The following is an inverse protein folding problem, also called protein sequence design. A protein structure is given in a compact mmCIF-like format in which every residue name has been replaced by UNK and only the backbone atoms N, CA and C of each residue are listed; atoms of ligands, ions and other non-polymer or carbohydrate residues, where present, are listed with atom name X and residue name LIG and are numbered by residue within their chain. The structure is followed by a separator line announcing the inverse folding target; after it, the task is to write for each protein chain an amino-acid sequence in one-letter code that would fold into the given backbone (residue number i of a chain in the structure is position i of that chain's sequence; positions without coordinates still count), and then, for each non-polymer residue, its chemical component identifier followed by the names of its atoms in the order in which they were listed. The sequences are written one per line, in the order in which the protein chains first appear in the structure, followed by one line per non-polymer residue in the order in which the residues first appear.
data_IF_224792789322
#
_entry.id   IF_224792789322
#
_cell.length_a   1.000
_cell.length_b   1.000
_cell.length_c   1.000
_cell.angle_alpha   90.00
_cell.angle_beta   90.00
_cell.angle_gamma   90.00
#
_symmetry.space_group_name_H-M   'P 1'
#
loop_
_entity.id
_entity.type
_entity.pdbx_description
1 polymer ?
#
# COMPACT_ATOMS: atom_id res chain seq x y z
N UNK A 1 13.04 6.67 36.00
CA UNK A 1 12.33 5.11 36.44
C UNK A 1 12.00 4.76 35.57
N UNK A 2 12.88 3.49 35.34
CA UNK A 2 13.02 2.53 34.48
C UNK A 2 12.71 1.16 34.67
N UNK A 3 11.88 0.85 33.27
CA UNK A 3 11.37 -0.32 33.10
C UNK A 3 9.32 -0.48 33.67
N UNK A 4 8.66 -0.65 32.70
CA UNK A 4 7.51 -2.06 33.02
C UNK A 4 7.27 -2.16 31.38
N UNK A 5 7.43 -3.82 31.02
CA UNK A 5 7.11 -4.41 29.79
C UNK A 5 6.30 -4.18 28.78
N UNK A 6 6.79 -3.74 27.61
CA UNK A 6 5.76 -3.48 26.48
C UNK A 6 5.17 -4.90 25.84
N UNK A 7 4.47 -5.54 26.73
CA UNK A 7 3.60 -6.34 26.94
C UNK A 7 2.40 -6.32 27.43
N UNK A 8 1.18 -6.53 26.11
CA UNK A 8 0.09 -5.88 26.07
C UNK A 8 -0.90 -6.82 25.87
N UNK A 9 -1.99 -6.91 26.44
CA UNK A 9 -2.79 -7.81 26.39
C UNK A 9 -4.13 -7.25 26.04
N UNK A 10 -4.47 -7.39 24.41
CA UNK A 10 -5.49 -6.48 23.78
C UNK A 10 -6.48 -7.26 22.93
N UNK A 11 -7.72 -7.48 22.56
CA UNK A 11 -8.18 -8.56 21.35
C UNK A 11 -8.41 -7.94 20.63
N UNK A 12 -8.69 -8.39 18.90
CA UNK A 12 -8.79 -7.86 17.73
C UNK A 12 -9.55 -6.90 17.79
N UNK A 13 -10.89 -7.39 18.72
CA UNK A 13 -11.92 -6.30 18.28
C UNK A 13 -11.80 -4.82 18.89
N UNK A 14 -11.25 -5.02 19.89
CA UNK A 14 -10.74 -3.47 20.88
C UNK A 14 -9.37 -2.94 19.77
N UNK A 15 -8.60 -3.28 19.27
CA UNK A 15 -7.95 -2.86 18.12
C UNK A 15 -8.89 -2.20 16.79
N UNK A 16 -9.76 -3.23 16.82
CA UNK A 16 -10.57 -2.80 15.62
C UNK A 16 -11.17 -1.37 15.92
N UNK A 17 -11.83 -1.69 17.29
CA UNK A 17 -12.20 0.17 17.01
C UNK A 17 -11.24 1.05 16.87
N UNK A 18 -10.30 1.12 18.28
CA UNK A 18 -9.52 1.95 18.70
C UNK A 18 -8.60 2.60 17.12
N UNK A 19 -8.08 2.03 16.39
CA UNK A 19 -7.42 1.89 15.15
C UNK A 19 -8.77 1.83 13.91
N UNK A 20 -10.03 2.14 14.06
CA UNK A 20 -10.68 1.88 12.69
C UNK A 20 -10.51 1.12 12.11
N UNK A 21 -9.80 0.06 12.29
CA UNK A 21 -9.34 -0.93 11.08
C UNK A 21 -10.47 -2.12 11.45
N UNK A 22 -10.36 -2.35 9.78
CA UNK A 22 -11.28 -3.91 10.14
C UNK A 22 -10.55 -5.30 10.85
N UNK A 23 -11.62 -6.31 11.04
CA UNK A 23 -10.47 -7.22 12.00
C UNK A 23 -9.81 -8.29 11.20
N UNK A 24 -9.92 -8.23 9.78
CA UNK A 24 -9.00 -8.46 8.14
C UNK A 24 -7.78 -7.76 8.39
N UNK A 25 -8.16 -6.61 8.33
CA UNK A 25 -6.53 -5.98 8.12
C UNK A 25 -5.37 -5.88 9.34
N UNK A 26 -6.21 -6.23 10.31
CA UNK A 26 -5.24 -6.21 11.82
C UNK A 26 -4.96 -7.81 12.08
N UNK A 27 -5.69 -8.44 11.91
CA UNK A 27 -4.53 -9.89 11.29
C UNK A 27 -3.67 -10.14 10.33
N UNK A 28 -3.79 -9.43 8.71
CA UNK A 28 -2.93 -9.56 7.74
C UNK A 28 -1.70 -8.58 8.46
N UNK A 29 -1.96 -7.46 9.38
CA UNK A 29 -1.17 -6.44 9.98
C UNK A 29 -0.28 -6.85 10.65
N UNK A 30 -0.84 -7.25 11.69
CA UNK A 30 -0.09 -8.44 13.10
C UNK A 30 1.02 -9.58 12.34
N UNK A 31 0.71 -10.25 11.52
CA UNK A 31 1.02 -11.35 11.03
C UNK A 31 2.33 -10.64 10.43
N UNK A 32 2.41 -9.46 9.95
CA UNK A 32 3.33 -8.83 8.89
C UNK A 32 4.49 -8.09 10.10
N UNK A 33 4.16 -7.83 10.87
CA UNK A 33 4.54 -6.78 12.09
C UNK A 33 5.36 -8.27 12.72
N UNK A 34 4.61 -9.52 12.80
CA UNK A 34 5.55 -10.39 13.61
C UNK A 34 6.50 -10.87 12.24
N UNK A 35 6.63 -11.01 11.42
CA UNK A 35 7.38 -11.38 9.88
C UNK A 35 8.35 -10.48 10.36
N UNK A 36 8.08 -8.75 10.29
CA UNK A 36 9.05 -7.64 10.38
C UNK A 36 9.98 -7.93 11.64
N UNK A 37 9.76 -8.92 12.60
CA UNK A 37 10.36 -9.17 13.83
C UNK A 37 10.26 -7.60 14.65
N UNK A 38 9.15 -6.85 14.93
CA UNK A 38 8.68 -5.33 15.40
C UNK A 38 7.51 -5.80 16.81
N UNK A 39 6.92 -7.19 16.29
CA UNK A 39 6.11 -7.72 17.63
C UNK A 39 6.22 -8.93 17.73
N UNK A 40 5.67 -9.64 18.90
CA UNK A 40 5.38 -10.88 19.25
C UNK A 40 4.28 -11.13 19.42
N UNK A 41 2.99 -12.20 19.33
CA UNK A 41 2.08 -12.53 19.83
C UNK A 41 1.76 -13.73 19.68
N UNK A 42 0.81 -13.97 21.21
CA UNK A 42 0.14 -15.40 20.96
C UNK A 42 -1.04 -15.42 21.54
N UNK A 43 -1.66 -15.99 20.54
CA UNK A 43 -3.39 -16.42 20.35
C UNK A 43 -3.49 -17.74 21.45
N UNK A 44 -4.61 -17.79 22.03
CA UNK A 44 -5.24 -18.95 22.65
C UNK A 44 -7.05 -18.56 22.05
N UNK A 45 -7.47 -19.78 22.36
CA UNK A 45 -9.01 -19.76 21.61
C UNK A 45 -9.45 -19.65 23.01
N UNK A 46 -10.29 -18.64 22.64
CA UNK A 46 -11.38 -18.20 23.82
C UNK A 46 -11.01 -16.66 24.80
N UNK A 47 -9.58 -16.36 24.80
CA UNK A 47 -8.84 -15.20 25.69
C UNK A 47 -8.34 -13.92 24.46
N UNK A 48 -8.15 -13.17 24.71
CA UNK A 48 -7.45 -11.99 24.26
C UNK A 48 -6.30 -12.43 23.75
N UNK A 49 -5.73 -11.52 22.86
CA UNK A 49 -4.54 -11.72 22.38
C UNK A 49 -3.68 -10.69 22.81
N UNK A 50 -2.27 -11.61 23.40
CA UNK A 50 -1.31 -11.32 24.39
C UNK A 50 -0.13 -10.63 22.69
N UNK A 51 0.44 -9.45 23.09
CA UNK A 51 1.30 -8.84 22.12
C UNK A 51 2.14 -8.24 23.37
N UNK A 52 3.78 -8.14 22.31
CA UNK A 52 4.81 -7.43 22.71
C UNK A 52 5.37 -6.94 22.42
N UNK A 53 5.78 -5.90 22.28
CA UNK A 53 6.47 -4.73 21.30
C UNK A 53 8.11 -5.16 21.40
N UNK A 54 8.60 -5.27 20.41
CA UNK A 54 9.89 -5.79 20.16
C UNK A 54 11.27 -4.55 20.29
N UNK A 55 11.53 -3.76 21.11
CA UNK A 55 12.44 -2.45 21.39
C UNK A 55 14.05 -2.68 20.90
N UNK A 56 14.44 -3.96 20.99
CA UNK A 56 15.67 -3.91 20.58
C UNK A 56 16.09 -4.67 19.06
N UNK A 57 15.20 -3.46 17.94
CA UNK A 57 15.42 -2.91 16.89
C UNK A 57 16.25 -2.52 16.61
N UNK A 58 17.58 -2.92 16.33
CA UNK A 58 18.97 -2.61 16.40
C UNK A 58 18.27 -2.10 14.81
N UNK A 59 18.32 -0.50 14.14
CA UNK A 59 17.98 -0.15 13.35
C UNK A 59 18.68 -1.21 11.71
N UNK A 60 17.92 -1.62 11.12
CA UNK A 60 18.33 -2.16 10.31
C UNK A 60 18.65 -1.47 8.90
N UNK A 61 19.92 -0.67 8.70
CA UNK A 61 20.48 -0.23 7.38
C UNK A 61 20.27 -1.35 6.54
N UNK A 62 18.85 -0.92 5.40
CA UNK A 62 18.04 -1.97 4.96
C UNK A 62 18.88 -3.63 4.50
N UNK A 63 18.34 -4.28 5.19
CA UNK A 63 18.83 -5.44 5.62
C UNK A 63 18.21 -6.66 4.15
N UNK A 64 18.90 -6.31 2.86
CA UNK A 64 18.25 -7.05 1.71
C UNK A 64 17.47 -8.44 1.98
N UNK A 65 16.96 -8.65 2.35
CA UNK A 65 16.51 -10.83 2.25
C UNK A 65 17.34 -11.50 2.95
N UNK A 66 17.10 -11.47 4.29
CA UNK A 66 17.44 -13.47 4.26
C UNK A 66 16.27 -13.33 5.87
N UNK A 67 15.49 -14.31 5.19
CA UNK A 67 14.35 -14.68 5.69
C UNK A 67 14.88 -16.18 6.85
N UNK A 68 14.78 -15.56 8.10
CA UNK A 68 14.81 -16.84 9.37
C UNK A 68 12.93 -16.88 9.53
N UNK A 69 12.95 -18.06 9.07
CA UNK A 69 11.74 -18.47 8.82
C UNK A 69 11.84 -18.89 10.51
N UNK A 70 10.71 -18.46 11.14
CA UNK A 70 10.12 -19.00 12.89
C UNK A 70 9.68 -20.43 12.24
N UNK A 71 10.08 -21.55 12.77
CA UNK A 71 8.85 -22.62 11.77
C UNK A 71 7.53 -22.27 13.21
N UNK A 72 6.47 -22.97 12.20
CA UNK A 72 5.28 -23.67 13.16
C UNK A 72 5.99 -24.51 14.13
N UNK A 73 5.68 -24.79 15.37
CA UNK A 73 5.59 -26.12 16.01
C UNK A 73 5.61 -27.45 15.22
N UNK A 74 6.69 -28.00 14.92
CA UNK A 74 6.76 -29.34 15.24
C UNK A 74 8.02 -29.98 13.95
N UNK A 75 9.06 -30.94 14.78
CA UNK A 75 10.01 -32.07 14.04
C UNK A 75 10.93 -31.79 13.41
N UNK A 76 11.71 -32.57 14.21
CA UNK A 76 13.57 -32.42 13.90
C UNK A 76 13.76 -33.23 12.75
N UNK A 77 15.24 -32.59 12.35
CA UNK A 77 15.69 -33.14 11.04
C UNK A 77 16.80 -32.65 9.77
N UNK A 78 17.76 -32.89 9.73
CA UNK A 78 18.63 -31.73 9.25
C UNK A 78 19.24 -32.17 8.26
N UNK A 79 19.63 -31.24 7.07
CA UNK A 79 20.90 -30.60 6.36
C UNK A 79 21.55 -29.48 5.28
N UNK A 80 22.13 -28.94 5.24
CA UNK A 80 22.70 -27.31 4.30
C UNK A 80 23.40 -27.40 2.85
N UNK A 81 23.39 -26.36 2.74
CA UNK A 81 24.28 -25.50 1.74
C UNK A 81 23.98 -24.22 1.26
N UNK A 82 24.55 -23.07 0.76
CA UNK A 82 25.84 -22.59 1.27
C UNK A 82 25.80 -21.69 0.44
N UNK A 83 26.27 -20.12 0.43
CA UNK A 83 27.84 -19.30 -0.38
C UNK A 83 26.78 -18.66 -1.37
N UNK A 84 27.48 -16.96 -1.57
CA UNK A 84 28.08 -16.33 -1.90
C UNK A 84 27.58 -14.61 -1.59
N UNK A 85 28.52 -13.67 -1.32
CA UNK A 85 28.00 -12.31 -1.37
C UNK A 85 29.45 -12.02 -2.40
N UNK A 86 28.51 -10.76 -3.13
CA UNK A 86 29.86 -9.61 -3.62
C UNK A 86 28.96 -8.30 -3.57
N UNK A 87 29.65 -7.30 -2.99
CA UNK A 87 29.61 -5.88 -3.73
C UNK A 87 30.35 -5.23 -4.07
N UNK A 88 30.12 -3.94 -4.25
CA UNK A 88 30.11 -2.26 -4.48
C UNK A 88 30.10 -1.93 -5.67
N UNK A 89 29.19 -0.72 -5.86
CA UNK A 89 29.36 0.73 -5.72
C UNK A 89 28.36 1.39 -6.91
N UNK A 90 27.84 3.11 -5.94
CA UNK A 90 27.83 4.20 -7.16
C UNK A 90 26.19 4.52 -7.36
N UNK A 91 26.25 5.86 -7.06
CA UNK A 91 24.65 6.46 -6.96
C UNK A 91 24.49 7.01 -8.22
N UNK A 92 23.29 6.71 -8.92
CA UNK A 92 23.10 7.40 -9.88
C UNK A 92 21.35 7.41 -10.13
N UNK A 93 20.34 8.44 -10.02
CA UNK A 93 19.28 9.20 -10.24
C UNK A 93 18.72 7.63 -11.11
N UNK A 94 17.38 7.30 -10.73
CA UNK A 94 16.97 6.19 -11.38
C UNK A 94 16.05 7.06 -12.89
N UNK A 95 17.12 6.55 -14.14
CA UNK A 95 16.58 7.16 -15.54
C UNK A 95 15.59 5.58 -15.43
N UNK A 96 14.55 5.90 -15.98
CA UNK A 96 13.26 5.05 -16.63
C UNK A 96 13.35 3.70 -16.81
N UNK A 97 14.55 3.47 -17.41
CA UNK A 97 14.57 1.97 -18.05
C UNK A 97 14.82 1.00 -16.70
N UNK A 98 15.16 0.84 -15.48
CA UNK A 98 14.96 0.38 -14.64
C UNK A 98 14.12 -0.49 -13.77
N UNK A 99 12.88 0.25 -14.00
CA UNK A 99 11.71 -0.58 -13.73
C UNK A 99 10.98 -1.91 -14.09
N UNK A 100 11.79 -2.09 -15.79
CA UNK A 100 11.30 -2.99 -16.34
C UNK A 100 11.08 -4.69 -15.82
N UNK A 101 11.91 -4.51 -14.83
CA UNK A 101 12.45 -6.37 -14.34
C UNK A 101 10.88 -6.19 -13.38
N UNK A 102 10.11 -6.11 -12.95
CA UNK A 102 8.75 -6.04 -12.04
C UNK A 102 7.95 -7.22 -13.28
N UNK A 103 7.43 -8.31 -12.77
CA UNK A 103 7.44 -9.53 -14.10
C UNK A 103 5.27 -9.34 -13.95
N UNK A 104 4.73 -7.72 -13.11
CA UNK A 104 3.49 -7.55 -13.24
C UNK A 104 3.33 -5.89 -14.11
N UNK A 105 4.58 -5.20 -14.41
CA UNK A 105 4.40 -3.95 -15.18
C UNK A 105 4.59 -4.36 -16.61
N UNK A 106 3.46 -3.92 -17.52
CA UNK A 106 3.34 -4.41 -18.75
C UNK A 106 4.40 -3.09 -19.76
N UNK A 107 4.97 -3.30 -20.69
CA UNK A 107 5.55 -2.13 -21.68
C UNK A 107 3.75 -1.61 -22.05
N UNK A 108 4.86 -0.01 -22.35
CA UNK A 108 3.90 1.05 -22.62
C UNK A 108 3.25 0.63 -23.78
N UNK A 109 3.50 -0.26 -24.49
CA UNK A 109 2.89 -1.12 -25.98
C UNK A 109 1.70 -1.72 -25.75
N UNK A 110 2.00 -2.76 -24.63
CA UNK A 110 0.79 -3.65 -24.30
C UNK A 110 0.01 -3.01 -23.71
N UNK A 111 0.18 -1.74 -22.55
CA UNK A 111 -0.81 -1.33 -21.59
C UNK A 111 -1.81 -0.22 -22.82
N UNK A 112 -1.51 0.22 -24.18
CA UNK A 112 -2.29 1.06 -24.79
C UNK A 112 -2.72 -0.15 -25.69
N UNK A 113 -2.39 -1.16 -26.15
CA UNK A 113 -3.21 -1.84 -26.96
C UNK A 113 -4.15 -2.71 -26.22
N UNK A 114 -3.85 -3.25 -24.80
CA UNK A 114 -5.32 -3.20 -24.13
C UNK A 114 -5.68 -2.16 -23.79
N UNK A 115 -5.38 -1.06 -24.15
CA UNK A 115 -5.97 -0.07 -23.83
C UNK A 115 -7.49 0.49 -24.71
N UNK A 116 -6.93 0.33 -26.37
CA UNK A 116 -7.46 -0.08 -27.48
C UNK A 116 -8.85 -1.13 -27.24
N UNK A 117 -8.97 -2.25 -26.63
CA UNK A 117 -9.48 -3.12 -26.62
C UNK A 117 -10.68 -2.79 -25.76
N UNK A 118 -10.77 -1.76 -25.29
CA UNK A 118 -11.69 -1.14 -24.19
C UNK A 118 -12.87 0.07 -25.00
N UNK A 119 -14.00 -1.10 -24.99
CA UNK A 119 -15.68 -0.08 -25.37
C UNK A 119 -15.53 1.55 -25.19
N UNK A 120 -15.38 1.83 -24.49
CA UNK A 120 -14.69 3.50 -23.65
C UNK A 120 -13.44 4.05 -24.55
N UNK A 121 -13.00 3.65 -25.19
CA UNK A 121 -11.36 4.06 -25.75
C UNK A 121 -11.81 4.70 -26.85
N UNK A 122 -11.11 6.30 -27.12
CA UNK A 122 -10.88 7.28 -28.18
C UNK A 122 -9.08 7.47 -28.44
N UNK A 123 -8.74 7.19 -30.20
CA UNK A 123 -7.41 7.68 -30.37
C UNK A 123 -7.03 8.93 -29.30
N UNK A 124 -7.97 9.94 -29.29
CA UNK A 124 -7.33 11.29 -28.28
C UNK A 124 -7.26 11.15 -27.21
N UNK A 125 -7.35 9.79 -26.49
CA UNK A 125 -6.75 9.48 -24.95
C UNK A 125 -5.52 9.27 -25.39
N UNK A 126 -5.09 8.31 -26.34
CA UNK A 126 -3.49 8.45 -25.94
C UNK A 126 -2.63 8.86 -25.31
N UNK A 127 -2.31 10.42 -25.25
CA UNK A 127 -1.67 11.15 -24.56
C UNK A 127 -1.84 10.92 -23.33
N UNK A 128 -3.01 11.11 -22.95
CA UNK A 128 -3.71 10.88 -21.66
C UNK A 128 -3.46 9.43 -20.76
N UNK A 129 -3.79 8.54 -21.75
CA UNK A 129 -3.23 7.35 -21.21
C UNK A 129 -1.63 6.66 -20.76
N UNK A 130 -1.02 7.17 -21.86
CA UNK A 130 0.41 7.63 -21.84
C UNK A 130 1.36 8.18 -20.41
N UNK A 131 0.32 9.27 -20.45
CA UNK A 131 1.04 10.53 -19.29
C UNK A 131 0.32 9.47 -17.64
N UNK A 132 -1.05 9.35 -17.80
CA UNK A 132 -1.28 7.92 -16.75
C UNK A 132 -0.02 7.00 -16.16
N UNK A 133 0.02 6.38 -17.61
CA UNK A 133 1.22 4.96 -17.02
C UNK A 133 2.60 5.53 -17.06
N UNK A 134 2.79 6.66 -17.36
CA UNK A 134 4.27 7.78 -16.65
C UNK A 134 4.24 7.76 -15.44
N UNK A 135 3.11 8.12 -14.41
CA UNK A 135 2.31 8.73 -13.58
C UNK A 135 2.32 7.36 -12.38
N UNK A 136 2.25 6.10 -13.18
CA UNK A 136 2.46 5.28 -12.56
C UNK A 136 3.42 4.37 -12.28
N UNK A 137 4.64 4.74 -13.49
CA UNK A 137 6.08 4.39 -12.90
C UNK A 137 6.84 5.26 -11.91
N UNK A 138 6.04 6.57 -12.43
CA UNK A 138 6.96 7.38 -11.03
C UNK A 138 6.52 7.40 -9.87
N UNK A 139 5.50 6.69 -9.59
CA UNK A 139 4.70 6.53 -8.16
C UNK A 139 5.14 4.64 -8.14
N UNK A 140 6.17 4.31 -8.25
CA UNK A 140 6.32 3.03 -8.01
C UNK A 140 5.65 1.72 -8.34
N UNK A 141 4.67 2.24 -9.52
CA UNK A 141 3.85 0.83 -9.75
C UNK A 141 2.68 1.34 -8.63
N UNK A 142 2.26 2.58 -7.60
CA UNK A 142 1.38 2.21 -6.50
C UNK A 142 0.23 3.54 -7.25
N UNK A 143 -1.07 3.12 -6.33
CA UNK A 143 -2.14 4.22 -6.44
C UNK A 143 -2.26 4.88 -5.61
N UNK A 144 -3.05 5.88 -6.14
CA UNK A 144 -3.28 7.74 -5.23
C UNK A 144 -3.40 7.24 -3.26
N UNK A 145 -3.57 5.73 -2.94
CA UNK A 145 -3.38 5.36 -1.34
C UNK A 145 -2.30 4.58 -1.10
N UNK A 146 -1.19 4.78 -1.83
CA UNK A 146 0.42 3.71 -2.00
C UNK A 146 0.04 2.28 -2.24
N UNK A 147 -0.80 2.16 -2.72
CA UNK A 147 -1.04 0.00 -2.56
C UNK A 147 -0.39 0.29 -3.74
N UNK A 148 0.44 -0.99 -3.87
CA UNK A 148 0.71 -1.55 -5.39
C UNK A 148 -0.59 -1.93 -6.16
N UNK A 149 -0.53 -1.39 -7.20
CA UNK A 149 -1.34 -1.64 -8.89
C UNK A 149 -0.77 -3.15 -9.64
N UNK A 150 -1.49 -4.14 -8.36
CA UNK A 150 -1.53 -5.96 -8.62
C UNK A 150 -2.16 -6.29 -9.87
N UNK A 151 -3.43 -5.52 -10.15
CA UNK A 151 -4.24 -5.97 -11.62
C UNK A 151 -4.47 -4.57 -12.57
N UNK A 152 -3.27 -4.50 -13.22
CA UNK A 152 -3.18 -2.67 -14.12
C UNK A 152 -4.40 -2.93 -14.82
N UNK A 153 -4.93 -3.72 -15.76
CA UNK A 153 -5.46 -4.18 -16.38
C UNK A 153 -7.13 -3.40 -15.99
N UNK A 154 -7.29 -4.50 -14.96
CA UNK A 154 -8.74 -3.65 -13.82
C UNK A 154 -8.68 -2.45 -13.79
N UNK A 155 -7.38 -1.71 -12.76
CA UNK A 155 -7.50 -0.25 -12.79
C UNK A 155 -7.11 0.81 -13.90
N UNK A 156 -6.71 -0.32 -15.03
CA UNK A 156 -6.87 0.98 -15.97
C UNK A 156 -7.88 1.04 -16.76
N UNK A 157 -9.01 -0.08 -16.99
CA UNK A 157 -10.29 -0.14 -17.10
C UNK A 157 -11.26 0.99 -16.32
N UNK A 158 -10.87 0.78 -15.12
CA UNK A 158 -11.83 1.65 -13.87
C UNK A 158 -11.86 3.53 -13.92
N UNK A 159 -10.27 3.53 -14.47
CA UNK A 159 -9.73 4.94 -14.59
C UNK A 159 -10.21 5.91 -16.02
N UNK A 160 -10.24 4.80 -17.04
CA UNK A 160 -10.57 5.18 -18.42
C UNK A 160 -11.55 6.13 -18.55
N UNK A 161 -13.21 5.68 -18.04
CA UNK A 161 -13.93 6.58 -17.65
C UNK A 161 -13.33 8.24 -17.52
N UNK A 162 -12.89 8.25 -16.16
CA UNK A 162 -12.33 9.49 -15.55
C UNK A 162 -11.47 10.78 -16.39
N UNK A 163 -10.73 9.57 -17.57
CA UNK A 163 -9.62 10.36 -18.42
C UNK A 163 -10.39 11.06 -19.40
N UNK A 164 -11.87 10.17 -20.06
CA UNK A 164 -12.56 10.81 -20.79
C UNK A 164 -13.28 12.19 -20.17
N UNK A 165 -13.79 11.78 -19.41
CA UNK A 165 -14.71 13.50 -18.38
C UNK A 165 -13.87 14.02 -17.95
N UNK A 166 -12.68 14.09 -17.91
CA UNK A 166 -12.14 15.26 -17.78
C UNK A 166 -12.49 16.17 -18.50
N UNK A 167 -13.23 17.52 -17.20
CA UNK A 167 -13.63 18.50 -18.29
C UNK A 167 -13.21 19.25 -18.07
N UNK A 168 -12.86 20.22 -19.42
CA UNK A 168 -12.42 22.13 -18.67
C UNK A 168 -12.63 22.70 -17.83
N UNK A 169 -13.17 22.02 -16.57
CA UNK A 169 -13.80 22.76 -15.69
C UNK A 169 -12.68 23.42 -14.79
N UNK A 170 -12.56 24.46 -14.94
CA UNK A 170 -12.22 25.65 -14.42
C UNK A 170 -13.54 25.34 -13.07
N UNK A 171 -13.37 25.30 -12.23
CA UNK A 171 -14.53 25.47 -11.02
C UNK A 171 -14.26 26.87 -10.77
N UNK A 172 -14.81 27.99 -11.29
CA UNK A 172 -14.97 29.56 -10.96
C UNK A 172 -15.52 29.16 -10.26
N UNK A 173 -14.69 29.76 -8.92
CA UNK A 173 -15.54 29.96 -7.54
C UNK A 173 -16.49 31.44 -7.61
N UNK A 174 -17.06 31.32 -8.61
CA UNK A 174 -18.06 32.77 -9.10
C UNK A 174 -19.46 32.27 -8.77
N UNK A 175 -19.52 31.00 -8.97
CA UNK A 175 -21.46 30.29 -8.66
C UNK A 175 -21.79 29.96 -7.61
N UNK A 176 -21.15 30.32 -6.61
CA UNK A 176 -21.45 29.69 -5.42
C UNK A 176 -23.32 30.43 -4.99
N UNK A 177 -24.10 30.19 -5.01
CA UNK A 177 -25.29 30.87 -4.32
C UNK A 177 -25.40 31.22 -3.43
N UNK A 178 -25.14 32.77 -2.90
CA UNK A 178 -25.30 33.28 -1.52
C UNK A 178 -26.45 32.76 -0.49
N UNK A 179 -26.26 31.91 0.74
CA UNK A 179 -27.08 31.65 1.50
C UNK A 179 -27.33 33.07 2.29
N UNK A 180 -28.53 33.34 2.62
CA UNK A 180 -29.76 34.44 3.64
C UNK A 180 -30.11 33.68 4.69
N UNK A 181 -28.95 34.34 6.05
CA UNK A 181 -29.76 33.48 6.98
C UNK A 181 -31.35 33.61 7.38
N UNK A 182 -32.67 33.46 8.07
CA UNK A 182 -33.53 34.11 8.36
C UNK A 182 -33.20 35.04 9.52
N UNK A 183 -34.23 36.00 9.52
CA UNK A 183 -34.04 37.24 10.10
C UNK A 183 -34.68 36.59 11.73
N UNK A 184 -33.85 36.93 13.08
CA UNK A 184 -34.56 36.22 14.06
C UNK A 184 -35.82 37.20 15.04
N UNK A 185 -37.11 36.29 14.35
CA UNK A 185 -38.59 37.09 15.54
C UNK A 185 -38.26 36.92 17.10
N UNK A 186 -37.54 37.60 17.67
CA UNK A 186 -37.70 37.93 18.81
C UNK A 186 -38.49 39.18 19.05
N UNK A 187 -39.86 38.84 19.16
CA UNK A 187 -40.47 40.56 19.29
C UNK A 187 -40.46 40.65 20.65
N UNK A 188 -39.81 41.82 21.47
CA UNK A 188 -40.08 42.73 22.46
C UNK A 188 -41.34 42.77 22.77
#
# INVERSE_FOLDING_TARGET
MANNSGNFTISDIELSQELKLSRNTIKATKDKLRNLGLIHYQSKTGVPCFYKIITDYSTPEIVKKTVKYFPPPITEEEKPIKISVAEPKKDIILSPKELINNPNIPSVEEFLEFAKTLKNYSPELNSKIEGKYDSWIENNWKNGYDRPITNWRSTLKSTLPYLIQAPKGNMNPKEIPTINRPKSTYNE
#
